data_IF_201055064564
#
_entry.id   IF_201055064564
#
_cell.length_a   1.000
_cell.length_b   1.000
_cell.length_c   1.000
_cell.angle_alpha   90.00
_cell.angle_beta   90.00
_cell.angle_gamma   90.00
#
_symmetry.space_group_name_H-M   'P 1'
#
loop_
_entity.id
_entity.type
_entity.pdbx_description
1 polymer ?
#
# COMPACT_ATOMS: atom_id res chain seq x y z
N UNK A 1 14.84 -28.37 -11.52
CA UNK A 1 13.44 -27.72 -11.48
C UNK A 1 13.55 -26.00 -10.81
N UNK A 2 14.32 -25.98 -9.16
CA UNK A 2 14.96 -25.36 -8.60
C UNK A 2 15.39 -23.77 -9.30
N UNK A 3 16.64 -24.00 -10.06
CA UNK A 3 16.92 -22.45 -10.63
C UNK A 3 15.73 -22.05 -11.72
N UNK A 4 15.70 -23.10 -12.20
CA UNK A 4 14.47 -22.63 -13.75
C UNK A 4 13.25 -21.76 -12.56
N UNK A 5 12.68 -22.14 -11.35
CA UNK A 5 11.78 -21.24 -10.32
C UNK A 5 12.86 -19.68 -10.35
N UNK A 6 13.51 -19.46 -9.93
CA UNK A 6 14.66 -18.26 -9.88
C UNK A 6 14.45 -17.58 -11.33
N UNK A 7 14.65 -18.37 -12.33
CA UNK A 7 14.57 -17.61 -13.68
C UNK A 7 13.74 -17.53 -14.21
N UNK A 8 12.32 -18.04 -13.44
CA UNK A 8 10.71 -17.59 -13.74
C UNK A 8 10.42 -15.89 -12.60
N UNK A 9 11.04 -16.18 -12.10
CA UNK A 9 10.90 -14.90 -11.16
C UNK A 9 11.33 -13.80 -11.76
N UNK A 10 13.17 -14.00 -12.18
CA UNK A 10 13.47 -12.60 -12.67
C UNK A 10 12.74 -12.42 -13.75
N UNK A 11 12.80 -13.23 -14.63
CA UNK A 11 11.85 -12.58 -16.08
C UNK A 11 10.50 -12.16 -15.74
N UNK A 12 9.93 -12.51 -15.35
CA UNK A 12 8.63 -12.12 -14.47
C UNK A 12 8.20 -11.04 -13.95
N UNK A 13 9.61 -10.61 -13.31
CA UNK A 13 9.62 -9.38 -12.53
C UNK A 13 10.48 -8.52 -13.23
N UNK A 14 10.98 -9.05 -14.47
CA UNK A 14 11.64 -7.69 -15.35
C UNK A 14 10.21 -7.20 -16.29
N UNK A 15 9.26 -8.16 -16.48
CA UNK A 15 8.67 -7.61 -17.52
C UNK A 15 7.67 -6.75 -16.58
N UNK A 16 7.57 -6.92 -15.36
CA UNK A 16 7.05 -6.26 -14.59
C UNK A 16 7.30 -4.88 -14.33
N UNK A 17 8.70 -4.69 -14.30
CA UNK A 17 9.30 -3.61 -14.48
C UNK A 17 9.46 -2.50 -15.77
N UNK A 18 9.15 -3.79 -16.77
CA UNK A 18 9.13 -3.20 -17.96
C UNK A 18 7.86 -2.89 -18.54
N UNK A 19 6.69 -2.72 -18.00
CA UNK A 19 5.63 -2.83 -18.07
C UNK A 19 5.13 -1.47 -19.49
N UNK A 20 5.98 -0.39 -18.91
CA UNK A 20 5.42 0.76 -20.46
C UNK A 20 6.07 0.30 -21.51
N UNK A 21 7.54 -0.11 -21.91
CA UNK A 21 7.95 -0.59 -23.38
C UNK A 21 7.37 -1.72 -23.55
N UNK A 22 6.72 -3.02 -22.37
CA UNK A 22 6.06 -4.56 -23.40
C UNK A 22 4.99 -3.87 -23.72
N UNK A 23 3.32 -2.85 -22.91
CA UNK A 23 2.77 -2.64 -23.02
C UNK A 23 1.83 -3.96 -22.24
N UNK A 24 2.22 -4.61 -21.49
CA UNK A 24 1.54 -5.60 -20.91
C UNK A 24 1.45 -5.05 -19.45
N UNK A 25 0.05 -4.79 -18.68
CA UNK A 25 0.01 -4.57 -17.51
C UNK A 25 0.36 -5.30 -16.64
N UNK A 26 1.36 -4.62 -15.67
CA UNK A 26 2.19 -5.55 -14.80
C UNK A 26 1.62 -6.37 -13.94
N UNK A 27 -0.14 -6.48 -13.25
CA UNK A 27 -1.00 -7.67 -13.00
C UNK A 27 -1.01 -8.69 -13.54
N UNK A 28 -0.90 -8.55 -14.90
CA UNK A 28 -0.99 -10.02 -15.63
C UNK A 28 0.27 -10.93 -15.38
N UNK A 29 1.77 -9.89 -15.58
CA UNK A 29 2.56 -10.51 -15.56
C UNK A 29 2.94 -11.39 -14.15
N UNK A 30 2.56 -10.37 -13.31
CA UNK A 30 2.65 -10.70 -11.72
C UNK A 30 1.42 -12.21 -11.85
N UNK A 31 0.55 -12.36 -11.98
CA UNK A 31 0.08 -13.25 -12.06
C UNK A 31 0.52 -14.76 -12.59
N UNK A 32 1.06 -14.38 -13.93
CA UNK A 32 1.64 -15.34 -14.56
C UNK A 32 2.30 -15.85 -14.08
N UNK A 33 3.96 -15.21 -13.14
CA UNK A 33 4.88 -15.54 -12.57
C UNK A 33 4.28 -16.22 -11.39
N UNK A 34 3.78 -15.74 -10.23
CA UNK A 34 3.14 -16.60 -9.54
C UNK A 34 2.82 -17.84 -9.46
N UNK A 35 1.59 -18.11 -10.96
CA UNK A 35 1.47 -19.61 -11.27
C UNK A 35 2.41 -20.32 -11.74
N UNK A 36 3.43 -19.91 -12.53
CA UNK A 36 4.53 -20.50 -12.67
C UNK A 36 5.52 -21.13 -11.71
N UNK A 37 5.96 -20.41 -11.47
CA UNK A 37 6.42 -20.96 -10.27
C UNK A 37 6.22 -21.96 -9.18
N UNK A 38 4.69 -22.20 -8.58
CA UNK A 38 4.10 -22.85 -8.22
C UNK A 38 3.95 -24.36 -8.99
N UNK A 39 3.53 -24.01 -10.49
CA UNK A 39 3.34 -24.82 -11.51
C UNK A 39 5.24 -25.79 -11.59
N UNK A 40 6.02 -25.12 -11.50
CA UNK A 40 7.81 -24.93 -11.48
C UNK A 40 8.25 -25.57 -9.92
N UNK A 41 7.87 -25.45 -9.25
CA UNK A 41 7.93 -26.33 -7.72
C UNK A 41 7.29 -27.68 -7.96
N UNK A 42 5.98 -27.92 -8.30
CA UNK A 42 5.24 -29.20 -8.15
C UNK A 42 5.90 -29.82 -9.33
N UNK A 43 6.15 -29.27 -10.67
CA UNK A 43 6.82 -30.31 -11.37
C UNK A 43 8.16 -30.80 -10.67
N UNK A 44 9.26 -30.54 -10.16
CA UNK A 44 10.25 -30.32 -8.85
C UNK A 44 10.21 -30.93 -8.16
N UNK A 45 9.01 -31.25 -8.04
CA UNK A 45 8.26 -31.64 -5.56
C UNK A 45 9.51 -32.71 -5.43
N UNK A 46 9.83 -33.50 -6.16
CA UNK A 46 10.48 -34.83 -5.85
C UNK A 46 11.95 -34.48 -5.74
N UNK A 47 12.86 -33.53 -6.22
CA UNK A 47 14.06 -33.18 -5.91
C UNK A 47 14.62 -32.23 -4.74
N UNK A 48 12.73 -30.91 -4.99
CA UNK A 48 13.22 -30.10 -4.44
C UNK A 48 12.66 -30.02 -2.88
N UNK A 49 11.70 -30.91 -2.47
CA UNK A 49 10.85 -31.03 -1.19
C UNK A 49 11.42 -32.90 -0.70
N UNK A 50 12.32 -33.52 -1.48
CA UNK A 50 12.97 -34.60 -1.26
C UNK A 50 11.75 -35.55 -0.97
N UNK A 51 10.27 -35.35 -0.80
CA UNK A 51 9.13 -36.07 -0.61
C UNK A 51 9.43 -37.54 -1.40
N UNK A 52 8.80 -38.42 -0.86
CA UNK A 52 8.86 -40.08 -2.00
C UNK A 52 7.35 -39.88 -2.27
N UNK A 53 7.07 -39.69 -3.22
CA UNK A 53 5.65 -40.11 -3.90
C UNK A 53 4.67 -38.53 -4.16
N UNK A 54 4.00 -38.94 -5.68
CA UNK A 54 3.15 -38.17 -6.40
C UNK A 54 2.45 -37.58 -5.15
N UNK A 55 1.65 -38.09 -4.54
CA UNK A 55 0.47 -38.18 -3.12
C UNK A 55 0.93 -36.94 -2.54
N UNK A 56 1.88 -37.52 -2.23
CA UNK A 56 2.68 -36.24 -0.45
C UNK A 56 2.90 -35.07 -1.30
N UNK A 57 3.82 -34.55 -2.23
CA UNK A 57 4.44 -33.52 -2.80
C UNK A 57 3.01 -32.97 -3.14
N UNK A 58 2.28 -33.53 -3.79
CA UNK A 58 0.78 -32.20 -3.78
C UNK A 58 0.18 -32.38 -2.52
N UNK A 59 0.17 -33.02 -1.40
CA UNK A 59 -0.55 -32.99 -0.20
C UNK A 59 0.22 -31.53 0.61
N UNK A 60 1.63 -31.50 0.42
CA UNK A 60 1.99 -30.56 0.92
C UNK A 60 2.12 -29.50 0.24
N UNK A 61 2.12 -29.43 -0.96
CA UNK A 61 1.90 -27.98 -1.77
C UNK A 61 0.79 -27.55 -1.64
N UNK A 62 -0.09 -28.40 -1.56
CA UNK A 62 -1.64 -27.70 -1.52
C UNK A 62 -1.75 -27.16 0.05
N UNK A 63 -1.29 -27.80 0.66
CA UNK A 63 -1.47 -27.16 2.27
C UNK A 63 -0.52 -25.66 2.34
N UNK A 64 0.77 -26.14 1.60
CA UNK A 64 1.55 -24.23 2.05
C UNK A 64 0.77 -23.34 1.01
N UNK A 65 0.47 -24.15 -0.34
CA UNK A 65 -0.35 -22.79 -0.91
C UNK A 65 -1.97 -22.15 -0.48
N UNK A 66 -2.42 -23.18 0.29
CA UNK A 66 -3.88 -22.56 1.19
C UNK A 66 -3.48 -21.79 2.29
N UNK A 67 -1.92 -22.21 3.18
CA UNK A 67 -1.37 -21.54 4.18
C UNK A 67 -1.04 -20.26 3.88
N UNK A 68 -0.30 -19.92 2.88
CA UNK A 68 0.27 -18.63 2.29
C UNK A 68 -0.84 -18.06 2.03
N UNK A 69 -1.85 -18.64 0.93
CA UNK A 69 -3.25 -17.90 0.29
C UNK A 69 -4.26 -17.20 1.59
N UNK A 70 -3.74 -17.87 2.80
CA UNK A 70 -4.67 -17.00 3.91
C UNK A 70 -3.88 -15.90 4.41
N UNK A 71 -2.82 -15.95 4.05
CA UNK A 71 -2.23 -14.74 4.52
C UNK A 71 -2.14 -13.67 3.94
N UNK A 72 -2.30 -13.87 2.09
CA UNK A 72 -2.64 -13.31 1.14
C UNK A 72 -3.77 -12.94 1.59
N UNK A 73 -4.54 -13.51 1.20
CA UNK A 73 -5.67 -13.34 1.49
C UNK A 73 -6.23 -12.27 2.48
N UNK A 74 -5.78 -12.38 3.70
CA UNK A 74 -5.95 -11.26 4.62
C UNK A 74 -5.21 -9.76 4.10
N UNK A 75 -4.37 -9.79 3.20
CA UNK A 75 -4.04 -8.83 2.73
C UNK A 75 -5.02 -7.81 1.75
N UNK A 76 -5.24 -9.20 1.19
CA UNK A 76 -5.86 -8.05 -0.19
C UNK A 76 -7.06 -8.07 0.28
N UNK A 77 -8.12 -8.70 0.95
CA UNK A 77 -9.49 -8.25 1.62
C UNK A 77 -9.29 -6.94 2.94
N UNK A 78 -8.02 -6.41 3.17
CA UNK A 78 -7.83 -5.53 4.23
C UNK A 78 -7.63 -4.41 2.95
N UNK A 79 -6.99 -4.42 1.63
CA UNK A 79 -6.63 -3.75 0.76
C UNK A 79 -7.56 -2.80 0.06
N UNK A 80 -8.36 -4.05 -0.39
CA UNK A 80 -9.98 -3.90 -0.89
C UNK A 80 -10.91 -3.18 0.11
N UNK A 81 -11.19 -3.79 1.02
CA UNK A 81 -11.90 -3.04 2.08
C UNK A 81 -11.20 -1.15 2.28
N UNK A 82 -10.08 -1.53 2.49
CA UNK A 82 -9.43 0.22 2.70
C UNK A 82 -9.66 1.09 1.28
N UNK A 83 -9.23 0.44 0.12
CA UNK A 83 -9.48 1.60 -1.05
C UNK A 83 -10.90 1.77 -1.03
N UNK A 84 -11.72 0.82 -0.73
CA UNK A 84 -13.18 1.08 -1.20
C UNK A 84 -13.79 2.31 -0.37
N UNK A 85 -13.41 2.30 0.94
CA UNK A 85 -13.94 3.27 2.04
C UNK A 85 -13.32 4.43 1.62
N UNK A 86 -12.08 4.52 0.84
CA UNK A 86 -11.45 5.71 0.47
C UNK A 86 -11.95 6.91 -0.60
N UNK A 87 -12.38 5.69 -2.12
CA UNK A 87 -13.27 5.70 -3.16
C UNK A 87 -14.59 6.49 -2.47
N UNK A 88 -14.75 5.68 -1.71
CA UNK A 88 -16.19 6.48 -1.16
C UNK A 88 -16.09 7.84 -0.57
N UNK A 89 -15.25 7.93 0.22
CA UNK A 89 -14.24 9.59 0.79
C UNK A 89 -14.69 10.33 -0.22
N UNK A 90 -14.27 10.16 -2.06
CA UNK A 90 -13.83 10.53 -2.68
C UNK A 90 -14.55 10.85 -3.90
N UNK A 91 -15.42 10.20 -4.13
CA UNK A 91 -16.96 10.37 -4.60
C UNK A 91 -18.16 11.25 -3.89
N UNK A 92 -17.56 11.13 -2.55
CA UNK A 92 -18.26 12.24 -2.15
C UNK A 92 -18.14 13.61 -2.03
N UNK A 93 -16.98 13.64 -2.53
CA UNK A 93 -15.89 14.75 -2.48
C UNK A 93 -15.37 15.03 -1.11
N UNK A 94 -15.45 14.03 -0.06
CA UNK A 94 -14.77 14.12 0.95
C UNK A 94 -13.79 14.99 1.61
N UNK A 95 -12.84 14.85 0.29
CA UNK A 95 -11.31 15.90 0.45
C UNK A 95 -11.66 17.45 0.06
N UNK A 96 -12.86 18.03 -0.35
CA UNK A 96 -13.00 19.24 -0.53
C UNK A 96 -13.23 19.53 0.98
N UNK A 97 -13.47 18.81 1.65
CA UNK A 97 -13.38 19.56 3.15
C UNK A 97 -12.12 20.37 3.77
N UNK A 98 -11.25 19.49 2.88
CA UNK A 98 -9.65 19.83 3.80
C UNK A 98 -9.36 20.99 2.71
N UNK A 99 -9.77 20.57 1.54
CA UNK A 99 -8.77 21.84 0.09
C UNK A 99 -9.67 23.17 -0.03
N UNK A 100 -10.99 22.58 0.51
CA UNK A 100 -11.73 24.36 0.28
C UNK A 100 -10.95 24.98 2.19
N UNK A 101 -10.52 24.97 2.59
CA UNK A 101 -9.99 25.62 3.42
C UNK A 101 -8.23 26.02 3.15
N UNK A 102 -8.12 25.56 2.20
CA UNK A 102 -6.36 26.22 1.40
C UNK A 102 -7.06 27.56 0.89
N UNK A 103 -6.33 28.32 1.66
CA UNK A 103 -6.36 29.84 0.63
C UNK A 103 -5.16 30.81 0.07
N UNK A 104 -4.13 29.87 0.45
CA UNK A 104 -2.77 30.62 0.67
C UNK A 104 -2.53 30.55 -0.90
N UNK A 105 -2.06 31.32 -1.61
CA UNK A 105 -1.18 31.19 -2.50
C UNK A 105 0.71 31.24 -2.62
N UNK A 106 1.15 31.66 -1.50
CA UNK A 106 2.83 31.55 -1.61
C UNK A 106 3.22 30.09 -1.71
N UNK A 107 4.19 30.34 -2.58
CA UNK A 107 4.72 28.83 -2.50
C UNK A 107 4.98 28.15 -1.40
N UNK A 108 5.55 28.56 -0.64
CA UNK A 108 6.50 27.79 0.66
C UNK A 108 5.24 27.59 1.29
N UNK A 109 4.37 28.67 1.75
CA UNK A 109 3.08 28.40 2.78
C UNK A 109 2.12 27.03 2.09
N UNK A 110 2.16 26.90 0.91
CA UNK A 110 1.43 26.13 0.23
C UNK A 110 1.88 24.46 0.24
N UNK A 111 3.46 24.87 -0.01
CA UNK A 111 3.98 23.75 0.24
C UNK A 111 4.11 22.78 1.33
N UNK A 112 4.08 23.34 2.63
CA UNK A 112 3.95 22.94 4.04
C UNK A 112 2.88 22.81 4.33
N UNK A 113 1.63 23.32 3.72
CA UNK A 113 0.43 23.19 4.42
C UNK A 113 0.40 21.31 3.37
N UNK A 114 0.22 21.38 2.56
CA UNK A 114 0.23 20.35 1.58
C UNK A 114 1.28 18.86 1.95
N UNK A 115 2.49 19.12 1.97
CA UNK A 115 3.18 18.09 2.60
C UNK A 115 2.67 17.57 3.68
N UNK A 116 2.62 18.28 4.84
CA UNK A 116 2.08 18.44 6.09
C UNK A 116 1.08 17.09 6.11
N UNK A 117 0.03 17.90 5.14
CA UNK A 117 -1.25 17.09 5.27
C UNK A 117 -1.39 16.14 4.04
N UNK A 118 -0.45 15.26 2.99
CA UNK A 118 -0.44 14.43 2.70
C UNK A 118 0.39 13.61 3.66
N UNK A 119 1.57 13.76 4.34
CA UNK A 119 2.29 13.22 5.41
C UNK A 119 1.06 12.57 6.53
N UNK A 120 0.30 13.43 7.21
CA UNK A 120 -0.91 12.85 8.17
C UNK A 120 -2.34 11.63 7.55
N UNK A 121 -2.28 12.01 6.39
CA UNK A 121 -2.93 11.73 5.58
C UNK A 121 -2.84 10.00 4.61
N UNK A 122 -1.93 10.45 4.43
CA UNK A 122 -1.14 8.64 4.31
C UNK A 122 -0.66 7.81 5.55
N UNK A 123 -0.61 8.49 6.57
CA UNK A 123 -0.83 7.47 7.89
C UNK A 123 -2.29 6.87 8.13
N UNK A 124 -3.34 7.62 7.37
CA UNK A 124 -4.80 7.03 7.81
C UNK A 124 -5.54 6.15 6.64
N UNK A 125 -4.31 6.39 5.25
CA UNK A 125 -4.85 5.96 4.13
C UNK A 125 -3.69 5.44 3.38
N UNK A 126 -3.67 4.62 2.30
CA UNK A 126 -2.68 4.05 1.29
C UNK A 126 -2.10 5.19 1.10
N UNK A 127 -0.47 4.94 0.55
CA UNK A 127 0.01 5.92 -0.07
C UNK A 127 -0.36 6.04 -1.52
N UNK A 128 -0.48 5.19 -2.20
CA UNK A 128 -1.10 5.66 -3.46
C UNK A 128 -2.22 6.21 -3.69
N UNK A 129 -3.30 6.17 -2.88
CA UNK A 129 -4.51 6.79 -2.52
C UNK A 129 -4.50 7.75 -2.32
N UNK A 130 -3.68 8.11 -0.93
CA UNK A 130 -3.01 9.65 -1.09
C UNK A 130 -2.65 10.39 -1.79
N UNK A 131 -1.58 9.68 -2.79
CA UNK A 131 -0.77 10.12 -3.59
C UNK A 131 -1.99 11.07 -4.81
N UNK A 132 -2.89 9.95 -5.41
CA UNK A 132 -4.23 10.07 -6.22
C UNK A 132 -4.70 11.41 -6.07
N UNK A 133 -5.26 11.58 -4.77
CA UNK A 133 -6.44 12.11 -3.63
C UNK A 133 -5.17 13.57 -3.89
N UNK A 134 -4.48 13.70 -3.69
CA UNK A 134 -3.15 15.22 -3.11
C UNK A 134 -2.68 15.65 -4.79
N UNK A 135 -2.43 14.81 -5.81
CA UNK A 135 -2.75 14.99 -7.21
C UNK A 135 -3.96 15.65 -7.93
N UNK A 136 -4.84 14.78 -7.32
CA UNK A 136 -6.34 15.88 -7.74
C UNK A 136 -6.47 17.54 -7.48
N UNK A 137 -6.30 17.11 -6.07
CA UNK A 137 -5.90 18.58 -5.10
C UNK A 137 -4.93 19.53 -5.63
N UNK A 138 -4.08 19.15 -6.46
CA UNK A 138 -3.09 20.20 -6.87
C UNK A 138 -3.46 20.29 -7.94
N UNK A 139 -4.58 20.03 -8.63
CA UNK A 139 -4.85 20.65 -10.44
C UNK A 139 -6.08 21.64 -10.16
N UNK A 140 -6.78 21.47 -8.90
CA UNK A 140 -6.94 22.40 -8.88
C UNK A 140 -7.03 23.36 -7.74
N UNK A 141 -5.75 23.76 -7.25
CA UNK A 141 -4.85 25.03 -6.37
C UNK A 141 -3.88 25.53 -7.53
N UNK A 142 -3.23 24.69 -8.47
CA UNK A 142 -1.83 25.11 -9.27
C UNK A 142 -2.33 25.16 -10.87
N UNK A 143 -2.08 25.96 -10.96
CA UNK A 143 -2.19 26.54 -12.88
C UNK A 143 -1.18 26.13 -13.76
N UNK A 144 -0.12 26.36 -12.87
CA UNK A 144 1.55 25.98 -13.52
C UNK A 144 1.79 24.51 -13.88
N UNK A 145 2.17 24.25 -14.58
CA UNK A 145 2.65 22.43 -15.02
C UNK A 145 4.07 22.29 -14.21
N UNK A 146 4.97 23.27 -14.06
CA UNK A 146 6.20 23.19 -13.53
C UNK A 146 5.87 22.99 -12.07
N UNK A 147 5.34 24.18 -11.36
CA UNK A 147 4.77 23.94 -10.18
C UNK A 147 4.05 22.73 -9.79
N UNK A 148 3.38 22.57 -10.28
CA UNK A 148 2.07 21.36 -10.38
C UNK A 148 3.17 19.91 -10.32
N UNK A 149 4.29 19.88 -11.20
CA UNK A 149 5.02 18.83 -11.33
C UNK A 149 6.00 18.99 -9.86
N UNK A 150 6.61 19.91 -9.50
CA UNK A 150 7.23 19.76 -8.34
C UNK A 150 6.54 19.54 -6.65
N UNK A 151 5.21 20.51 -6.87
CA UNK A 151 4.34 20.01 -5.75
C UNK A 151 4.21 18.52 -6.10
N UNK A 152 4.03 17.80 -6.71
CA UNK A 152 3.79 16.66 -6.85
C UNK A 152 4.61 15.79 -6.53
N UNK A 153 5.82 15.62 -6.63
CA UNK A 153 6.83 15.17 -6.16
C UNK A 153 7.31 15.36 -4.86
N UNK A 154 7.02 16.49 -4.17
CA UNK A 154 6.96 16.78 -2.60
C UNK A 154 6.08 15.93 -1.94
N UNK A 155 4.85 16.04 -2.85
CA UNK A 155 3.60 15.11 -2.53
C UNK A 155 4.00 13.45 -1.94
N UNK A 156 4.55 12.59 -3.34
CA UNK A 156 4.95 11.10 -3.11
C UNK A 156 5.73 11.40 -2.10
N UNK A 157 6.90 12.70 -1.63
CA UNK A 157 7.95 12.09 -0.55
C UNK A 157 6.94 11.94 0.67
N UNK A 158 6.04 13.04 0.83
CA UNK A 158 5.03 13.30 1.97
C UNK A 158 4.24 11.57 2.12
N UNK A 159 3.34 11.14 1.05
CA UNK A 159 2.85 10.23 1.19
C UNK A 159 3.65 8.61 1.83
N UNK A 160 4.84 8.73 0.75
CA UNK A 160 5.77 7.73 1.58
C UNK A 160 6.57 7.68 3.04
N UNK A 161 6.73 8.89 3.01
CA UNK A 161 7.10 9.17 4.89
C UNK A 161 6.30 9.17 5.58
N UNK A 162 5.10 9.25 5.17
CA UNK A 162 3.94 9.41 6.54
C UNK A 162 3.18 7.87 6.45
N UNK A 163 3.15 7.04 5.23
CA UNK A 163 2.75 5.82 5.55
C UNK A 163 3.51 5.18 5.88
N UNK A 164 4.90 5.12 6.31
CA UNK A 164 5.62 3.83 7.15
C UNK A 164 5.45 4.12 8.02
N UNK A 165 5.17 5.34 9.28
CA UNK A 165 5.20 5.16 10.27
C UNK A 165 3.48 4.49 10.72
N UNK A 166 3.03 3.78 9.87
CA UNK A 166 1.53 3.69 10.08
C UNK A 166 1.35 2.01 10.06
N UNK A 167 0.43 1.11 10.89
CA UNK A 167 0.08 0.09 10.37
C UNK A 167 -0.44 0.00 9.27
N UNK A 168 -1.42 1.06 8.88
CA UNK A 168 -2.41 1.12 7.64
C UNK A 168 -1.83 2.16 6.17
N UNK A 169 -0.86 2.66 6.31
CA UNK A 169 -0.42 3.78 5.45
C UNK A 169 0.12 3.55 4.41
N UNK A 170 0.92 2.05 4.62
CA UNK A 170 1.68 1.37 3.63
C UNK A 170 1.30 0.50 3.57
N UNK A 171 1.03 -0.81 2.09
CA UNK A 171 0.64 -1.81 1.97
C UNK A 171 1.96 -2.67 2.58
N UNK A 172 3.35 -2.50 2.80
CA UNK A 172 4.42 -2.95 3.26
C UNK A 172 4.41 -3.24 4.34
N UNK A 173 3.71 -1.97 5.22
CA UNK A 173 3.59 -1.60 6.59
C UNK A 173 2.64 -2.76 7.15
N UNK A 174 1.11 -2.71 6.55
CA UNK A 174 0.05 -3.53 6.68
C UNK A 174 0.25 -5.76 6.59
N UNK A 175 1.73 -5.72 5.44
CA UNK A 175 2.20 -6.59 5.71
C UNK A 175 2.95 -7.56 6.90
N UNK A 176 3.98 -6.54 7.50
CA UNK A 176 4.86 -6.80 8.60
C UNK A 176 3.45 -6.72 9.48
N UNK A 177 2.31 -5.51 10.07
CA UNK A 177 1.45 -6.02 11.21
C UNK A 177 0.89 -7.13 10.62
N UNK A 178 0.49 -7.40 9.72
CA UNK A 178 -0.86 -8.65 9.74
C UNK A 178 0.04 -9.69 9.83
N UNK A 179 1.85 -10.33 9.16
CA UNK A 179 2.26 -11.26 9.44
C UNK A 179 2.56 -11.55 11.11
N UNK A 180 2.12 -10.37 11.77
CA UNK A 180 2.74 -10.10 13.36
C UNK A 180 4.47 -9.74 13.31
N UNK A 181 5.15 -9.56 12.75
CA UNK A 181 6.32 -8.77 12.51
C UNK A 181 6.14 -7.48 13.52
N UNK A 182 5.09 -6.46 13.30
CA UNK A 182 4.91 -4.97 14.06
C UNK A 182 3.80 -5.54 15.12
N UNK A 183 3.80 -4.70 15.79
CA UNK A 183 2.85 -4.09 16.42
C UNK A 183 2.10 -2.48 15.90
N UNK A 184 0.95 -2.12 16.25
CA UNK A 184 0.48 -0.75 15.62
C UNK A 184 0.71 0.09 16.58
N UNK A 185 1.34 0.41 18.21
CA UNK A 185 2.18 1.57 19.02
C UNK A 185 3.63 1.50 18.73
N UNK A 186 4.57 0.43 18.96
CA UNK A 186 5.48 0.50 18.53
C UNK A 186 5.52 0.83 16.90
N UNK A 187 5.46 0.31 16.17
CA UNK A 187 5.56 1.06 14.23
C UNK A 187 5.35 3.08 14.38
N UNK A 188 4.81 2.96 15.29
CA UNK A 188 4.31 4.69 15.08
C UNK A 188 4.95 5.13 16.04
N UNK A 189 5.75 4.49 16.96
CA UNK A 189 6.86 5.74 18.66
C UNK A 189 7.93 5.40 17.35
N UNK A 190 8.57 4.44 17.20
CA UNK A 190 10.00 3.87 16.77
C UNK A 190 9.87 4.56 15.07
N UNK A 191 8.79 4.47 14.29
CA UNK A 191 8.91 5.15 12.88
C UNK A 191 9.06 6.63 12.35
N UNK A 192 7.98 7.50 13.51
CA UNK A 192 7.55 8.40 13.35
C UNK A 192 8.36 9.44 13.00
N UNK A 193 9.48 9.22 14.20
CA UNK A 193 10.04 10.78 14.26
C UNK A 193 11.49 10.24 12.87
N UNK A 194 11.89 9.24 12.75
CA UNK A 194 12.74 8.95 10.75
C UNK A 194 11.91 9.38 10.24
N UNK A 195 10.19 8.92 9.40
CA UNK A 195 9.36 9.48 8.78
C UNK A 195 9.22 11.13 8.56
N UNK A 196 9.25 11.76 9.90
CA UNK A 196 8.74 13.08 9.94
C UNK A 196 10.38 13.62 9.27
N UNK A 197 11.60 12.61 9.65
CA UNK A 197 12.64 13.89 9.13
C UNK A 197 13.35 13.35 7.97
N UNK A 198 12.56 12.07 7.17
CA UNK A 198 12.50 11.88 5.94
C UNK A 198 11.92 13.42 4.74
N UNK A 199 10.73 13.68 5.62
CA UNK A 199 9.72 14.89 4.99
C UNK A 199 10.52 16.41 5.15
N UNK A 200 11.05 16.46 6.25
CA UNK A 200 11.35 17.91 6.68
C UNK A 200 12.82 17.89 6.09
N UNK A 201 13.89 17.48 5.74
CA UNK A 201 15.01 17.04 4.74
C UNK A 201 14.73 18.01 3.59
N UNK A 202 13.91 17.67 2.68
CA UNK A 202 13.70 18.12 1.61
C UNK A 202 12.69 19.20 1.67
N UNK A 203 11.39 19.50 2.53
CA UNK A 203 10.98 20.52 2.92
C UNK A 203 11.33 21.54 3.07
N UNK A 204 12.47 21.15 4.10
CA UNK A 204 13.09 23.02 4.91
C UNK A 204 14.31 22.93 3.52
N UNK A 205 14.85 22.18 2.88
CA UNK A 205 15.49 22.46 1.73
C UNK A 205 14.76 23.54 0.30
N UNK A 206 13.73 22.94 -0.03
CA UNK A 206 12.56 23.54 -1.18
C UNK A 206 12.64 24.71 -0.34
N UNK A 207 12.09 24.71 0.78
CA UNK A 207 11.58 26.43 1.22
C UNK A 207 12.69 27.36 1.17
N UNK A 208 13.99 26.95 0.88
CA UNK A 208 14.72 28.43 0.74
C UNK A 208 14.89 28.40 -0.49
N UNK A 209 14.76 27.40 -1.66
CA UNK A 209 14.89 27.77 -3.08
C UNK A 209 13.77 27.86 -3.68
N UNK A 210 12.76 27.90 -3.08
CA UNK A 210 11.12 27.75 -3.98
C UNK A 210 10.38 29.02 -3.43
N UNK A 211 10.94 30.08 -4.04
CA UNK A 211 9.85 31.27 -3.29
C UNK A 211 9.13 31.59 -4.22
N UNK A 212 8.30 32.84 -3.71
CA UNK A 212 7.27 33.41 -4.88
C UNK A 212 5.72 33.21 -5.18
N UNK A 213 5.00 32.72 -5.67
CA UNK A 213 3.34 32.89 -5.61
C UNK A 213 3.05 31.63 -6.75
N UNK A 214 2.05 30.94 -6.06
CA UNK A 214 1.43 30.48 -7.36
C UNK A 214 0.10 31.07 -8.08
N UNK A 215 -0.25 30.64 -9.57
CA UNK A 215 -1.53 31.07 -10.30
C UNK A 215 -2.39 30.13 -9.75
N UNK A 216 -3.32 30.15 -9.40
CA UNK A 216 -4.57 29.77 -9.34
C UNK A 216 -5.54 29.18 -10.62
N UNK A 217 -5.80 27.88 -11.16
CA UNK A 217 -6.82 27.86 -11.59
C UNK A 217 -8.05 28.78 -11.70
N UNK A 218 -8.40 29.30 -13.11
CA UNK A 218 -9.73 30.08 -12.89
C UNK A 218 -11.00 28.60 -13.59
N UNK A 219 -11.37 29.26 -12.11
CA UNK A 219 -12.87 28.00 -12.18
C UNK A 219 -13.47 27.63 -12.88
N UNK A 220 -13.36 26.91 -14.03
CA UNK A 220 -14.41 26.56 -15.08
C UNK A 220 -15.13 25.82 -14.18
N UNK A 221 -16.75 26.71 -13.98
CA UNK A 221 -17.63 25.97 -14.00
C UNK A 221 -18.74 24.96 -14.43
N UNK A 222 -17.97 23.83 -14.69
CA UNK A 222 -18.90 22.91 -15.23
C UNK A 222 -19.49 21.62 -14.18
N UNK A 223 -20.35 22.18 -13.69
CA UNK A 223 -20.90 21.80 -12.91
C UNK A 223 -22.24 20.76 -13.36
N UNK A 224 -21.37 19.75 -13.91
CA UNK A 224 -22.69 18.50 -14.51
C UNK A 224 -23.61 18.01 -13.49
N UNK A 225 -23.24 18.10 -12.52
CA UNK A 225 -24.11 17.21 -11.02
C UNK A 225 -24.46 18.38 -10.16
N UNK A 226 -25.42 17.83 -9.45
CA UNK A 226 -26.27 18.29 -8.28
C UNK A 226 -24.96 18.25 -7.06
N UNK A 227 -24.84 19.83 -6.55
CA UNK A 227 -23.37 19.30 -5.63
C UNK A 227 -24.33 18.73 -4.30
N UNK A 228 -23.62 17.71 -3.79
CA UNK A 228 -23.26 16.97 -2.48
C UNK A 228 -23.86 17.45 -1.87
N UNK A 229 -24.72 17.87 -1.24
CA UNK A 229 -25.02 18.60 0.64
C UNK A 229 -24.00 18.43 1.15
N UNK A 230 -23.56 19.84 2.14
CA UNK A 230 -21.54 19.52 2.70
C UNK A 230 -22.32 18.46 4.12
N UNK A 231 -23.35 18.41 4.91
CA UNK A 231 -23.35 17.47 5.89
C UNK A 231 -23.51 15.92 5.14
N UNK A 232 -23.75 15.78 4.07
CA UNK A 232 -23.64 14.24 3.60
C UNK A 232 -21.97 13.92 3.36
N UNK A 233 -21.23 15.16 2.36
CA UNK A 233 -19.89 14.96 2.27
C UNK A 233 -19.08 15.01 3.76
N UNK A 234 -19.37 15.67 4.30
CA UNK A 234 -18.97 15.86 6.13
C UNK A 234 -19.01 14.57 6.76
N UNK A 235 -20.40 13.85 7.08
CA UNK A 235 -20.68 12.73 7.47
C UNK A 235 -19.32 11.44 6.79
N UNK A 236 -19.59 11.07 5.37
CA UNK A 236 -18.99 10.30 4.46
C UNK A 236 -17.62 10.47 4.85
N UNK A 237 -16.86 11.46 4.46
CA UNK A 237 -15.43 11.97 5.10
C UNK A 237 -15.08 11.12 6.71
N UNK A 238 -15.89 11.80 7.26
CA UNK A 238 -15.64 11.69 9.10
C UNK A 238 -15.52 9.98 9.84
N UNK A 239 -16.86 9.58 9.02
CA UNK A 239 -17.08 8.26 9.04
C UNK A 239 -15.77 6.79 8.62
N UNK A 240 -15.33 7.59 7.27
CA UNK A 240 -14.70 6.90 6.48
C UNK A 240 -13.38 7.05 7.36
N UNK A 241 -12.78 7.88 7.56
CA UNK A 241 -11.71 8.19 8.32
C UNK A 241 -11.69 7.63 9.90
N UNK A 242 -13.07 7.61 10.46
CA UNK A 242 -13.42 6.79 11.87
C UNK A 242 -13.01 5.47 11.35
N UNK A 243 -13.36 5.08 10.73
CA UNK A 243 -13.76 3.38 10.10
C UNK A 243 -11.94 2.87 10.46
N UNK A 244 -11.50 3.69 9.05
CA UNK A 244 -10.01 3.11 9.09
C UNK A 244 -9.14 3.16 10.24
N UNK A 245 -9.15 4.71 11.36
CA UNK A 245 -8.40 4.85 12.20
C UNK A 245 -8.88 4.24 13.12
N UNK A 246 -10.13 3.04 13.21
CA UNK A 246 -10.55 2.49 14.33
C UNK A 246 -9.78 0.95 14.13
N UNK A 247 -9.43 0.44 12.69
CA UNK A 247 -8.86 -1.15 12.68
C UNK A 247 -7.91 -1.00 13.62
N UNK A 248 -6.90 -0.86 13.51
CA UNK A 248 -5.69 -0.70 14.97
C UNK A 248 -6.32 -1.11 16.50
N UNK A 249 -7.06 -0.23 16.59
CA UNK A 249 -8.22 -0.17 17.94
C UNK A 249 -9.20 -1.46 18.31
N UNK A 250 -9.71 -2.00 17.17
CA UNK A 250 -10.34 -3.51 16.56
C UNK A 250 -9.80 -4.33 16.57
N UNK A 251 -8.36 -4.54 16.38
CA UNK A 251 -7.60 -5.55 16.36
C UNK A 251 -7.23 -5.98 17.59
N UNK A 252 -6.50 -4.82 18.19
CA UNK A 252 -5.79 -4.69 19.92
C UNK A 252 -6.79 -5.15 21.14
N UNK A 253 -8.07 -4.87 20.85
CA UNK A 253 -9.01 -5.22 21.50
C UNK A 253 -9.94 -6.65 21.41
N UNK A 254 -10.01 -7.33 20.31
CA UNK A 254 -10.89 -7.88 19.54
C UNK A 254 -9.59 -9.78 19.13
N UNK A 255 -8.48 -8.87 19.39
CA UNK A 255 -7.55 -10.03 18.44
C UNK A 255 -7.87 -10.82 17.29
N UNK A 256 -8.98 -10.36 16.57
CA UNK A 256 -9.08 -10.55 15.04
C UNK A 256 -8.43 -9.65 14.45
N UNK A 257 -7.92 -10.36 12.86
CA UNK A 257 -7.21 -10.11 11.65
C UNK A 257 -7.86 -8.73 11.24
N UNK A 258 -6.50 -7.41 10.95
CA UNK A 258 -7.33 -6.68 10.67
C UNK A 258 -8.13 -6.30 9.50
N UNK A 259 -8.29 -7.49 8.32
CA UNK A 259 -9.60 -7.27 7.21
C UNK A 259 -10.77 -7.69 8.13
N UNK A 260 -10.77 -7.88 9.13
CA UNK A 260 -12.30 -8.46 9.74
C UNK A 260 -12.69 -7.12 10.01
N UNK A 261 -11.62 -6.05 10.73
CA UNK A 261 -11.89 -4.87 11.07
C UNK A 261 -12.15 -3.79 10.04
N UNK A 262 -11.63 -3.64 9.17
CA UNK A 262 -11.65 -2.96 8.05
C UNK A 262 -13.16 -3.24 6.83
N UNK A 263 -13.70 -4.94 6.69
CA UNK A 263 -14.84 -5.10 6.51
C UNK A 263 -15.88 -4.91 7.27
N UNK A 264 -15.83 -4.62 8.38
CA UNK A 264 -16.85 -4.30 9.57
C UNK A 264 -17.23 -2.35 9.31
N UNK A 265 -16.05 -1.66 9.12
CA UNK A 265 -15.56 -0.55 8.24
C UNK A 265 -16.94 -0.13 7.19
N UNK A 266 -16.06 -1.01 6.09
CA UNK A 266 -16.98 -1.27 5.02
C UNK A 266 -18.38 -1.21 5.04
N UNK A 267 -18.69 -1.90 5.69
CA UNK A 267 -20.44 -2.51 5.83
C UNK A 267 -20.78 -1.29 6.70
N UNK A 268 -20.44 -0.71 7.83
CA UNK A 268 -20.97 0.32 8.05
C UNK A 268 -21.15 1.73 7.42
N UNK A 269 -20.05 1.91 6.90
CA UNK A 269 -20.20 3.04 5.81
C UNK A 269 -21.19 2.63 4.70
N UNK A 270 -21.18 1.08 4.02
CA UNK A 270 -21.87 1.20 3.08
C UNK A 270 -23.84 1.38 3.61
N UNK A 271 -23.92 0.77 4.30
CA UNK A 271 -25.05 0.99 5.11
C UNK A 271 -25.44 2.27 5.48
N UNK A 272 -24.43 2.98 5.67
CA UNK A 272 -25.18 4.42 6.09
C UNK A 272 -25.23 5.17 4.40
N UNK A 273 -24.64 5.28 3.63
CA UNK A 273 -24.38 5.82 2.49
C UNK A 273 -25.73 4.99 1.49
N UNK A 274 -26.34 3.94 1.87
CA UNK A 274 -27.11 3.15 1.55
C UNK A 274 -28.31 3.65 1.49
N UNK A 275 -28.86 3.83 3.16
CA UNK A 275 -29.85 4.75 3.70
C UNK A 275 -30.09 5.74 3.25
N UNK A 276 -28.76 6.73 2.87
CA UNK A 276 -28.84 8.24 2.89
C UNK A 276 -29.11 8.16 1.21
N UNK A 277 -28.98 7.25 0.29
CA UNK A 277 -29.05 7.30 -0.94
C UNK A 277 -30.59 6.77 -1.36
N UNK A 278 -30.88 5.85 -0.45
CA UNK A 278 -32.29 5.58 -0.88
C UNK A 278 -33.41 5.85 -1.47
N UNK A 279 -33.62 7.26 -1.13
CA UNK A 279 -35.20 8.18 -1.82
C UNK A 279 -34.40 9.05 -2.96
N UNK A 280 -33.22 8.89 -3.26
CA UNK A 280 -32.78 9.62 -4.23
C UNK A 280 -32.74 9.15 -5.66
N UNK A 281 -32.97 9.41 -6.87
CA UNK A 281 -33.33 9.03 -8.39
C UNK A 281 -31.21 8.06 -8.53
N UNK A 282 -32.12 6.59 -8.60
CA UNK A 282 -30.50 6.03 -8.73
C UNK A 282 -29.94 5.74 -9.99
N UNK A 283 -30.27 6.54 -10.97
CA UNK A 283 -29.70 6.92 -12.31
C UNK A 283 -28.38 8.44 -12.03
N UNK A 284 -28.54 9.43 -11.12
CA UNK A 284 -27.55 10.02 -10.68
C UNK A 284 -26.71 9.98 -8.97
N UNK A 285 -27.08 8.71 -8.41
CA UNK A 285 -26.85 8.47 -7.31
C UNK A 285 -26.01 7.30 -7.55
N UNK A 286 -25.75 6.57 -8.57
CA UNK A 286 -25.25 5.05 -8.91
C UNK A 286 -23.64 5.09 -8.00
N UNK A 287 -23.06 6.22 -8.71
CA UNK A 287 -21.60 6.41 -8.69
C UNK A 287 -20.76 6.72 -7.43
N UNK A 288 -22.58 6.94 -6.00
CA UNK A 288 -22.19 7.01 -4.69
C UNK A 288 -22.10 6.25 -4.07
N UNK A 289 -22.71 4.86 -4.61
CA UNK A 289 -23.11 3.65 -3.67
C UNK A 289 -21.97 2.78 -3.85
N UNK A 290 -21.72 2.06 -3.14
CA UNK A 290 -20.77 1.18 -3.07
C UNK A 290 -20.53 0.19 -4.36
N UNK A 291 -21.44 0.21 -4.97
CA UNK A 291 -21.56 -1.20 -5.63
C UNK A 291 -20.75 -0.29 -7.14
N UNK A 292 -21.34 1.26 -7.35
CA UNK A 292 -20.87 2.45 -8.06
C UNK A 292 -19.33 2.50 -8.05
N UNK A 293 -18.78 2.60 -6.72
CA UNK A 293 -17.54 3.02 -6.49
C UNK A 293 -16.53 1.58 -6.62
N UNK A 294 -17.13 0.44 -6.58
CA UNK A 294 -16.30 -0.64 -6.47
C UNK A 294 -16.01 -0.89 -7.64
N UNK A 295 -16.15 -0.12 -8.68
CA UNK A 295 -15.29 0.00 -10.72
C UNK A 295 -14.57 0.83 -10.57
N UNK A 296 -14.27 1.28 -9.62
CA UNK A 296 -12.88 2.58 -9.83
C UNK A 296 -12.19 2.17 -9.02
N UNK A 297 -12.32 1.28 -7.92
CA UNK A 297 -11.09 0.57 -7.19
C UNK A 297 -10.09 -0.24 -7.90
N UNK A 298 -9.25 0.13 -7.78
CA UNK A 298 -7.68 -0.43 -8.68
C UNK A 298 -8.03 -1.90 -8.42
N UNK A 299 -8.63 -3.02 -9.04
CA UNK A 299 -8.31 -4.37 -8.33
C UNK A 299 -7.37 -4.82 -9.33
N UNK A 300 -6.86 -4.14 -10.43
CA UNK A 300 -5.33 -4.92 -11.08
C UNK A 300 -4.74 -4.80 -9.91
N UNK A 301 -3.97 -3.57 -9.08
CA UNK A 301 -3.18 -3.25 -8.29
C UNK A 301 -3.81 -4.76 -7.01
N UNK A 302 -4.69 -4.70 -6.24
CA UNK A 302 -5.19 -6.21 -6.10
C UNK A 302 -4.59 -7.31 -6.29
N UNK A 303 -4.89 -7.45 -7.94
CA UNK A 303 -4.30 -8.76 -8.94
C UNK A 303 -2.30 -8.60 -8.64
N UNK A 304 -1.83 -7.46 -9.27
CA UNK A 304 -0.38 -7.48 -8.66
C UNK A 304 0.28 -7.78 -7.31
N UNK A 305 -0.22 -7.68 -6.30
CA UNK A 305 0.34 -8.16 -4.92
C UNK A 305 -0.51 -9.61 -4.91
N UNK A 306 -1.81 -9.79 -5.48
CA UNK A 306 -2.00 -11.74 -5.07
C UNK A 306 -0.61 -12.22 -5.96
N UNK A 307 -0.38 -12.04 -7.29
CA UNK A 307 0.77 -12.47 -7.79
C UNK A 307 2.22 -12.16 -7.41
N UNK A 308 2.33 -11.61 -6.69
CA UNK A 308 3.57 -11.09 -6.59
C UNK A 308 4.09 -11.86 -5.31
N UNK A 309 3.02 -11.70 -4.58
CA UNK A 309 3.39 -12.53 -2.95
C UNK A 309 3.25 -14.15 -3.28
N UNK A 310 1.97 -14.47 -4.46
CA UNK A 310 2.62 -15.58 -4.36
C UNK A 310 4.03 -16.48 -4.92
N UNK A 311 4.21 -15.55 -5.88
CA UNK A 311 5.72 -15.56 -6.68
C UNK A 311 6.83 -16.15 -5.63
N UNK A 312 6.51 -15.20 -4.77
CA UNK A 312 7.31 -14.95 -3.66
C UNK A 312 7.15 -15.90 -2.28
N UNK A 313 5.71 -16.42 -1.92
CA UNK A 313 5.59 -17.61 -1.43
C UNK A 313 6.13 -18.98 -2.18
N UNK A 314 5.81 -19.14 -3.34
CA UNK A 314 6.16 -20.53 -3.83
C UNK A 314 7.78 -20.55 -3.97
N UNK A 315 8.30 -19.15 -4.06
CA UNK A 315 10.59 -19.47 -3.53
C UNK A 315 10.36 -19.45 -1.91
N UNK A 316 9.91 -19.12 -1.47
CA UNK A 316 9.70 -19.13 -0.01
C UNK A 316 9.81 -21.16 0.49
N UNK A 317 8.71 -21.43 -0.09
CA UNK A 317 8.47 -23.22 0.29
C UNK A 317 9.58 -23.63 -0.59
N UNK A 318 9.95 -23.36 -1.65
CA UNK A 318 11.20 -24.21 -1.73
C UNK A 318 12.52 -23.96 -1.56
N UNK A 319 12.64 -23.20 -0.38
CA UNK A 319 13.48 -23.20 0.13
C UNK A 319 14.78 -21.99 -0.66
N UNK A 320 14.47 -21.37 -1.44
CA UNK A 320 15.87 -19.91 -1.97
C UNK A 320 15.27 -18.96 -1.35
N UNK A 321 14.56 -18.45 -0.34
CA UNK A 321 14.56 -16.93 0.48
C UNK A 321 15.65 -17.59 2.11
N UNK A 322 14.97 -18.77 2.30
CA UNK A 322 16.05 -19.15 3.51
C UNK A 322 17.42 -19.86 3.09
N UNK A 323 17.89 -20.28 1.37
CA UNK A 323 19.65 -19.81 1.41
C UNK A 323 20.13 -18.86 0.74
N UNK A 324 19.32 -17.15 0.59
CA UNK A 324 19.50 -15.81 0.17
C UNK A 324 19.83 -15.24 1.87
N UNK A 325 19.05 -15.86 2.88
CA UNK A 325 19.02 -14.82 4.12
C UNK A 325 20.47 -15.57 4.53
N UNK A 326 21.17 -16.61 4.71
CA UNK A 326 22.08 -17.40 5.06
C UNK A 326 22.99 -17.05 4.57
N UNK A 327 23.15 -16.41 3.15
CA UNK A 327 24.29 -16.00 2.69
C UNK A 327 24.68 -14.96 2.74
N UNK A 328 23.56 -13.61 2.90
CA UNK A 328 23.34 -12.32 3.68
C UNK A 328 23.94 -12.35 4.80
N UNK A 329 23.98 -13.35 5.51
CA UNK A 329 24.07 -12.82 7.12
C UNK A 329 25.60 -13.24 7.47
N UNK A 330 26.16 -14.39 6.03
CA UNK A 330 27.35 -15.08 6.01
C UNK A 330 28.59 -13.91 5.62
N UNK A 331 27.72 -13.26 4.42
CA UNK A 331 28.96 -11.92 3.82
C UNK A 331 28.58 -10.85 4.66
N UNK A 332 27.90 -10.34 5.77
CA UNK A 332 27.55 -9.20 6.78
C UNK A 332 27.98 -9.37 8.00
N UNK A 333 28.05 -10.89 8.13
CA UNK A 333 28.15 -11.12 9.88
C UNK A 333 27.05 -10.89 10.74
N UNK A 334 25.59 -11.02 9.92
CA UNK A 334 24.32 -10.37 10.40
C UNK A 334 24.32 -8.98 11.03
N UNK A 335 24.74 -8.20 9.91
CA UNK A 335 24.53 -6.97 10.15
C UNK A 335 23.21 -6.64 9.26
N UNK A 336 22.29 -6.21 10.40
CA UNK A 336 21.24 -5.49 9.77
C UNK A 336 20.88 -4.43 9.26
N UNK A 337 21.67 -3.75 9.93
CA UNK A 337 21.60 -2.09 9.22
C UNK A 337 22.01 -1.70 7.64
N UNK A 338 23.26 -2.94 6.95
CA UNK A 338 23.54 -3.18 5.81
C UNK A 338 22.55 -4.07 5.42
N UNK A 339 21.84 -4.73 5.46
CA UNK A 339 20.74 -6.07 4.53
C UNK A 339 19.55 -5.06 4.76
N UNK A 340 19.26 -4.19 5.86
CA UNK A 340 18.33 -3.05 5.34
C UNK A 340 18.27 -1.80 4.64
N UNK A 341 19.54 -1.31 4.99
CA UNK A 341 19.87 -0.36 3.78
C UNK A 341 20.06 -0.72 2.64
N UNK A 342 20.51 -2.11 2.14
CA UNK A 342 20.32 -2.65 1.23
C UNK A 342 18.88 -2.85 -0.06
N UNK A 343 17.88 -3.47 0.96
CA UNK A 343 16.86 -3.49 0.96
C UNK A 343 16.12 -2.54 0.39
N UNK A 344 16.43 -1.59 0.95
CA UNK A 344 15.80 0.15 1.26
C UNK A 344 15.99 0.65 -0.24
N UNK A 345 17.35 0.85 -0.81
CA UNK A 345 18.25 1.72 -1.36
C UNK A 345 17.79 0.43 -3.12
N UNK A 346 17.83 -1.00 -3.13
CA UNK A 346 16.64 -1.85 -4.36
C UNK A 346 15.49 -1.47 -3.81
N UNK A 347 14.68 -0.87 -2.85
CA UNK A 347 12.94 -0.52 -2.88
C UNK A 347 13.34 0.86 -3.59
N UNK A 348 14.21 1.85 -3.61
CA UNK A 348 14.47 2.58 -4.72
C UNK A 348 14.16 3.03 -6.45
N UNK A 349 14.51 1.21 -6.63
CA UNK A 349 14.21 0.88 -7.88
C UNK A 349 13.36 -0.34 -8.51
N UNK A 350 13.24 -0.95 -7.16
CA UNK A 350 12.09 -2.02 -7.80
C UNK A 350 10.95 -1.97 -6.60
N UNK A 351 9.99 -2.39 -6.54
CA UNK A 351 8.68 -2.19 -5.90
C UNK A 351 8.89 -3.09 -4.37
N UNK A 352 8.34 -2.44 -3.61
CA UNK A 352 8.54 -2.74 -2.13
C UNK A 352 8.49 -3.72 -1.38
N UNK A 353 6.55 -3.89 -1.93
CA UNK A 353 6.08 -5.37 -1.83
C UNK A 353 7.07 -6.73 -1.59
N UNK A 354 7.17 -6.76 -2.80
CA UNK A 354 8.61 -8.33 -3.45
C UNK A 354 9.35 -8.26 -2.30
N UNK A 355 10.35 -7.32 -1.93
CA UNK A 355 11.31 -7.23 -0.88
C UNK A 355 11.05 -7.05 0.54
N UNK A 356 10.10 -6.81 0.51
CA UNK A 356 9.69 -7.00 2.05
C UNK A 356 9.16 -8.57 2.36
N UNK A 357 8.04 -9.07 1.12
CA UNK A 357 7.73 -10.13 1.50
C UNK A 357 8.71 -11.24 1.42
N UNK A 358 9.96 -10.78 0.82
CA UNK A 358 10.82 -11.77 0.68
C UNK A 358 11.68 -11.32 2.12
N UNK A 359 11.54 -10.48 2.24
CA UNK A 359 12.71 -10.85 3.42
C UNK A 359 11.79 -11.46 4.72
N UNK A 360 10.25 -11.06 5.07
CA UNK A 360 9.36 -11.99 5.66
C UNK A 360 9.41 -13.36 5.88
N UNK A 361 9.90 -14.01 4.38
CA UNK A 361 10.32 -15.52 4.28
C UNK A 361 11.82 -15.64 4.19
N UNK A 362 12.67 -14.60 4.61
CA UNK A 362 14.19 -15.01 4.92
C UNK A 362 14.39 -15.24 6.74
N UNK A 363 13.51 -14.24 7.02
CA UNK A 363 13.89 -14.69 8.45
C UNK A 363 12.58 -14.63 9.60
N UNK A 364 12.92 -15.43 10.57
CA UNK A 364 11.62 -15.86 11.75
C UNK A 364 11.73 -14.91 12.54
N UNK A 365 10.56 -15.56 13.65
CA UNK A 365 10.45 -14.59 15.17
C UNK A 365 12.04 -15.34 15.70
N UNK A 366 12.46 -15.98 15.59
CA UNK A 366 13.38 -16.75 16.37
C UNK A 366 14.18 -16.31 15.98
N UNK A 367 15.03 -15.06 14.68
CA UNK A 367 16.07 -14.94 14.48
C UNK A 367 15.64 -13.13 14.66
N UNK A 368 15.12 -12.84 14.47
CA UNK A 368 14.07 -11.42 14.91
C UNK A 368 12.85 -11.16 15.41
N UNK A 369 12.62 -11.28 16.83
CA UNK A 369 11.49 -11.07 17.83
C UNK A 369 10.32 -10.06 16.87
N UNK A 370 8.71 -10.29 17.26
CA UNK A 370 8.48 -9.03 17.25
C UNK A 370 9.02 -7.94 17.77
N UNK A 371 8.49 -6.58 16.95
CA UNK A 371 8.81 -5.26 17.07
C UNK A 371 10.73 -5.35 17.37
N UNK A 372 11.37 -6.34 16.78
CA UNK A 372 12.87 -6.10 16.67
C UNK A 372 13.33 -4.83 15.43
N UNK A 373 14.33 -4.29 16.14
CA UNK A 373 14.68 -3.25 14.86
C UNK A 373 15.09 -3.64 13.57
N UNK A 374 15.09 -5.01 12.98
CA UNK A 374 14.99 -5.29 12.05
C UNK A 374 13.71 -5.00 10.94
N UNK A 375 12.52 -5.50 11.59
CA UNK A 375 11.31 -5.13 10.99
C UNK A 375 10.59 -3.16 11.30
N UNK A 376 11.44 -2.99 11.89
CA UNK A 376 11.39 -1.10 12.19
C UNK A 376 11.76 -1.12 10.68
N UNK A 377 13.39 -0.81 10.69
CA UNK A 377 13.75 -0.38 10.02
C UNK A 377 13.76 -0.96 8.24
N UNK A 378 12.98 -1.89 8.59
CA UNK A 378 12.83 -2.78 6.66
C UNK A 378 10.77 -1.78 6.57
N UNK A 379 10.49 -1.81 7.66
CA UNK A 379 8.97 -0.43 7.42
C UNK A 379 9.85 0.78 7.19
N UNK A 380 10.53 1.14 7.45
CA UNK A 380 10.74 2.48 7.04
C UNK A 380 11.49 2.80 5.83
N UNK A 381 12.33 1.69 5.65
CA UNK A 381 12.97 1.61 4.44
C UNK A 381 12.69 1.66 3.35
N UNK A 382 11.62 0.70 2.94
CA UNK A 382 11.33 -0.51 2.04
C UNK A 382 10.29 0.57 1.51
#
# INVERSE_FOLDING_TARGET
>A
MYIAMIIIFVIGYAAIALEHPLKIDKSASALLTGVLVWTALVIGGDAILGAKGIQDITHHIDHEILHHLSEIGSILFFLLGAMTIVELIDAHEGFRVVTDRIKTTDRVKLMWILTILTFFFSAALDNLTTSIVMAAVLKKLIKDKKDLWFFAGMIIIAANAGGAWSPIGDVTTIMLWIGGQLTAGNVIVEVFLPSLAALLAPLIFVSFTYRGNIERPEEEFQRTHEPIPNWERNLVFFLGVSMLLFVPIFKTVTHLPPFMGILLGLGVLWLVTEILHRTKNKHHYHHLTVVGTLREVDVPSVLFFLGILLAVAGLQTAGHLEQLATALDNTFDGNIYIVNMLIGILSAIVDNVPLVAGAMGMYDFSTYPVDDTFWELLAYCA
#
